data_IF_751814216637
#
_entry.id   IF_751814216637
#
_cell.length_a   1.000
_cell.length_b   1.000
_cell.length_c   1.000
_cell.angle_alpha   90.00
_cell.angle_beta   90.00
_cell.angle_gamma   90.00
#
_symmetry.space_group_name_H-M   'P 1'
#
loop_
_entity.id
_entity.type
_entity.pdbx_description
1 polymer ?
#
# COMPACT_ATOMS: atom_id res chain seq x y z
N UNK A 1 -5.14 -22.57 9.34
CA UNK A 1 -3.72 -21.78 9.42
C UNK A 1 -3.54 -21.19 7.91
N UNK A 2 -4.52 -20.49 7.16
CA UNK A 2 -4.22 -19.75 5.58
C UNK A 2 -4.51 -18.31 5.68
N UNK A 3 -4.90 -17.90 6.88
CA UNK A 3 -5.49 -16.43 7.07
C UNK A 3 -3.77 -15.23 6.77
N UNK A 4 -3.08 -16.07 7.84
CA UNK A 4 -1.78 -15.31 8.07
C UNK A 4 -0.71 -15.50 6.78
N UNK A 5 -0.32 -16.42 6.13
CA UNK A 5 0.30 -15.81 4.62
C UNK A 5 -0.46 -15.47 4.09
N UNK A 6 -1.89 -14.92 3.80
CA UNK A 6 -2.27 -14.04 2.70
C UNK A 6 -2.50 -12.69 3.27
N UNK A 7 -2.46 -12.47 5.06
CA UNK A 7 -2.02 -10.86 5.20
C UNK A 7 -0.23 -10.65 5.31
N UNK A 8 0.26 -11.60 5.18
CA UNK A 8 1.82 -11.31 4.96
C UNK A 8 2.39 -10.71 3.54
N UNK A 9 1.73 -11.23 2.96
CA UNK A 9 1.42 -11.46 1.15
C UNK A 9 0.97 -9.40 0.86
N UNK A 10 -0.02 -9.34 1.85
CA UNK A 10 -0.96 -7.86 1.43
C UNK A 10 -0.12 -7.18 2.21
N UNK A 11 0.66 -7.05 3.47
CA UNK A 11 1.56 -6.35 3.90
C UNK A 11 2.67 -6.10 3.14
N UNK A 12 3.45 -6.77 2.25
CA UNK A 12 4.56 -6.30 1.71
C UNK A 12 3.90 -5.67 0.03
N UNK A 13 2.68 -6.15 -0.57
CA UNK A 13 1.70 -5.47 -1.79
C UNK A 13 1.84 -4.15 -1.05
N UNK A 14 1.53 -3.64 0.17
CA UNK A 14 0.87 -2.35 0.39
C UNK A 14 2.13 -1.66 0.77
N UNK A 15 3.19 -2.04 0.97
CA UNK A 15 4.21 -1.62 1.19
C UNK A 15 4.92 -1.32 0.02
N UNK A 16 4.82 -2.09 -1.61
CA UNK A 16 5.11 -1.96 -2.75
C UNK A 16 4.52 -1.30 -3.60
N UNK A 17 3.29 -0.96 -2.83
CA UNK A 17 1.91 0.32 -3.64
C UNK A 17 2.80 1.60 -3.20
N UNK A 18 2.70 1.22 -2.09
CA UNK A 18 3.30 2.85 -1.13
C UNK A 18 4.42 3.33 -2.15
N UNK A 19 5.58 2.31 -1.96
CA UNK A 19 6.69 3.08 -2.65
C UNK A 19 6.89 3.37 -4.04
N UNK A 20 6.28 2.67 -5.05
CA UNK A 20 6.14 2.73 -6.31
C UNK A 20 5.15 4.40 -5.98
N UNK A 21 4.51 4.92 -5.20
CA UNK A 21 4.44 6.46 -5.40
C UNK A 21 5.14 7.48 -4.44
N UNK A 22 6.29 6.88 -4.09
CA UNK A 22 7.22 7.78 -3.10
C UNK A 22 6.57 7.79 -2.16
N UNK A 23 5.91 6.54 -1.35
CA UNK A 23 5.31 7.12 0.37
C UNK A 23 6.49 6.16 1.06
N UNK A 24 7.10 6.31 1.81
CA UNK A 24 7.58 5.01 2.64
C UNK A 24 6.68 4.91 3.81
N UNK A 25 5.99 4.14 4.15
CA UNK A 25 5.13 3.56 4.96
C UNK A 25 5.87 3.49 6.73
N UNK A 26 6.93 2.48 6.57
CA UNK A 26 7.83 2.58 7.61
C UNK A 26 7.69 3.80 8.24
N UNK A 27 8.66 5.01 7.50
CA UNK A 27 8.50 6.50 8.14
C UNK A 27 7.58 6.68 8.30
N UNK A 28 6.72 6.98 7.75
CA UNK A 28 4.88 7.35 8.31
C UNK A 28 5.11 6.76 9.67
N UNK A 29 5.11 5.39 9.89
CA UNK A 29 5.02 4.89 11.26
C UNK A 29 5.88 5.58 12.05
N UNK A 30 7.07 5.85 11.95
CA UNK A 30 7.68 6.17 13.03
C UNK A 30 8.19 7.42 13.43
N UNK A 31 7.97 8.44 12.44
CA UNK A 31 7.10 10.00 12.00
C UNK A 31 6.30 10.13 13.14
N UNK A 32 5.11 9.36 13.22
CA UNK A 32 3.38 9.17 13.66
C UNK A 32 2.45 9.95 12.84
N UNK A 33 2.94 9.70 11.43
CA UNK A 33 1.91 10.19 10.47
C UNK A 33 1.22 9.02 10.11
N UNK A 34 1.36 7.94 10.76
CA UNK A 34 0.29 6.71 10.78
C UNK A 34 0.51 6.55 11.47
N UNK A 35 -0.51 5.81 12.07
CA UNK A 35 -0.70 5.03 13.23
C UNK A 35 -0.62 3.51 12.83
N UNK A 36 -0.25 2.31 14.20
CA UNK A 36 0.10 1.17 13.82
C UNK A 36 -1.40 0.76 13.79
N UNK A 37 -2.73 1.16 14.19
CA UNK A 37 -4.13 0.83 14.29
C UNK A 37 -4.58 0.91 12.61
N UNK A 38 -4.32 1.90 12.13
CA UNK A 38 -4.35 2.62 10.45
C UNK A 38 -3.90 1.65 9.54
N UNK A 39 -2.64 1.17 9.96
CA UNK A 39 -1.57 0.35 9.27
C UNK A 39 -2.33 -0.80 9.20
N UNK A 40 -2.36 -1.53 10.04
CA UNK A 40 -3.38 -2.76 9.82
C UNK A 40 -4.46 -2.73 9.33
N UNK A 41 -5.56 -1.73 9.67
CA UNK A 41 -6.48 -1.58 8.69
C UNK A 41 -6.42 -1.22 6.98
N UNK A 42 -5.33 -1.05 7.05
CA UNK A 42 -5.03 -0.68 5.73
C UNK A 42 -3.90 -1.60 5.14
N UNK A 43 -3.87 -2.45 5.50
CA UNK A 43 -3.25 -4.04 5.42
C UNK A 43 -4.54 -4.54 4.77
N UNK A 44 -5.36 -4.68 6.04
CA UNK A 44 -6.76 -5.42 5.76
C UNK A 44 -7.42 -5.40 4.23
N UNK A 45 -7.70 -3.91 4.63
CA UNK A 45 -8.56 -3.70 3.47
C UNK A 45 -7.92 -3.48 2.14
N UNK A 46 -6.53 -3.99 1.81
CA UNK A 46 -5.62 -4.63 0.41
C UNK A 46 -6.07 -5.82 0.28
N UNK A 47 -5.83 -6.67 1.52
CA UNK A 47 -6.21 -8.19 1.68
C UNK A 47 -7.83 -8.33 0.82
N UNK A 48 -8.45 -7.15 1.34
CA UNK A 48 -9.93 -7.72 0.94
C UNK A 48 -10.17 -7.60 -0.41
N UNK A 49 -9.22 -6.46 -0.98
CA UNK A 49 -9.53 -5.96 -2.27
C UNK A 49 -9.60 -7.09 -3.59
N UNK A 50 -8.57 -8.48 -3.21
CA UNK A 50 -8.57 -9.46 -4.05
C UNK A 50 -7.70 -9.42 -5.74
N UNK A 51 -7.79 -8.12 -5.88
CA UNK A 51 -6.37 -7.84 -6.98
C UNK A 51 -5.25 -7.69 -6.85
N UNK A 52 -4.54 -8.14 -5.85
CA UNK A 52 -3.21 -8.86 -6.03
C UNK A 52 -2.21 -8.94 -6.93
N UNK A 53 -2.77 -9.41 -8.11
CA UNK A 53 -2.04 -10.17 -9.32
C UNK A 53 -1.92 -8.55 -9.98
N UNK A 54 -3.11 -7.75 -10.43
CA UNK A 54 -3.40 -6.63 -10.86
C UNK A 54 -2.19 -5.53 -10.33
N UNK A 55 -2.25 -5.61 -8.84
CA UNK A 55 -1.00 -4.74 -8.31
C UNK A 55 0.23 -5.44 -8.57
N UNK A 56 0.69 -6.27 -8.74
CA UNK A 56 1.78 -7.08 -9.12
C UNK A 56 2.41 -6.19 -10.19
N UNK A 57 1.32 -6.27 -11.14
CA UNK A 57 1.64 -6.21 -12.91
C UNK A 57 2.08 -4.92 -13.22
N UNK A 58 0.71 -3.67 -12.35
CA UNK A 58 0.80 -2.41 -12.62
C UNK A 58 2.29 -1.73 -11.90
N UNK A 59 2.23 -2.28 -10.42
CA UNK A 59 3.66 -1.88 -9.98
C UNK A 59 5.06 -2.12 -10.83
N UNK A 60 4.50 -3.70 -11.22
CA UNK A 60 6.15 -3.93 -12.42
C UNK A 60 6.23 -3.01 -13.74
N UNK A 61 4.97 -2.36 -14.70
CA UNK A 61 5.55 -1.65 -15.38
C UNK A 61 5.48 0.07 -14.63
N UNK A 62 5.50 0.61 -13.53
CA UNK A 62 5.49 1.86 -13.14
C UNK A 62 7.11 1.65 -12.65
N UNK A 63 8.21 1.34 -13.64
CA UNK A 63 9.69 1.49 -13.47
C UNK A 63 10.48 3.37 -12.69
N UNK A 64 9.67 3.63 -13.36
CA UNK A 64 10.21 5.50 -12.93
C UNK A 64 9.26 5.52 -12.09
N UNK A 65 8.47 5.26 -11.09
CA UNK A 65 7.74 5.41 -10.17
C UNK A 65 6.09 6.19 -10.83
N UNK A 66 5.27 6.68 -9.78
CA UNK A 66 4.36 6.69 -9.98
C UNK A 66 3.29 7.84 -9.27
N UNK A 67 2.61 8.91 -9.79
CA UNK A 67 2.44 10.41 -9.26
C UNK A 67 1.23 9.39 -7.93
N UNK A 68 0.28 8.49 -8.38
CA UNK A 68 -0.95 8.13 -7.82
C UNK A 68 -0.82 6.72 -8.23
N UNK A 69 -1.93 5.70 -6.99
CA UNK A 69 -2.37 4.30 -7.02
C UNK A 69 -3.12 4.29 -8.06
N UNK A 70 -3.18 3.16 -8.75
CA UNK A 70 -3.99 3.12 -9.90
C UNK A 70 -5.78 3.12 -9.20
N UNK A 71 -6.73 3.90 -9.93
CA UNK A 71 -8.06 4.06 -9.63
C UNK A 71 -8.62 2.82 -8.55
N UNK A 72 -8.51 1.79 -9.21
CA UNK A 72 -9.08 0.44 -8.71
C UNK A 72 -8.30 -0.05 -7.12
N UNK A 73 -7.22 1.10 -6.78
CA UNK A 73 -6.27 0.42 -5.58
C UNK A 73 -7.21 0.74 -4.59
N UNK A 74 -7.79 0.02 -3.76
CA UNK A 74 -9.09 -0.25 -2.24
C UNK A 74 -8.27 1.23 -1.41
N UNK A 75 -6.82 1.32 -0.94
CA UNK A 75 -6.19 2.15 -0.26
C UNK A 75 -5.95 3.53 -0.93
N UNK A 76 -6.20 3.60 -2.50
CA UNK A 76 -5.82 4.89 -2.93
C UNK A 76 -5.55 5.93 -2.08
N UNK A 77 -6.64 5.92 -1.47
CA UNK A 77 -7.20 7.71 -0.73
C UNK A 77 -6.25 7.46 0.06
N UNK A 78 -5.97 6.47 1.25
CA UNK A 78 -5.26 6.49 2.24
C UNK A 78 -4.09 7.11 1.97
N UNK A 79 -2.89 6.27 1.09
CA UNK A 79 -1.66 6.13 0.00
C UNK A 79 -1.58 7.67 -0.19
N UNK A 80 -2.36 8.38 -0.95
CA UNK A 80 -2.87 9.57 -1.40
C UNK A 80 -2.38 10.76 -0.21
N UNK A 81 -3.14 10.66 1.06
CA UNK A 81 -2.69 11.15 1.83
C UNK A 81 -1.30 11.51 2.49
N UNK A 82 -0.74 10.19 2.64
CA UNK A 82 -0.02 9.76 3.28
C UNK A 82 1.65 10.74 2.60
N UNK A 83 1.13 10.60 1.37
CA UNK A 83 2.31 11.21 0.01
C UNK A 83 2.25 12.40 0.34
N UNK A 84 3.04 13.25 0.99
CA UNK A 84 3.46 14.73 1.21
C UNK A 84 3.82 15.38 -0.25
N UNK A 85 3.01 16.48 -0.27
CA UNK A 85 3.09 17.32 -2.07
C UNK A 85 4.93 17.78 -1.46
N UNK A 86 5.72 17.55 -2.16
CA UNK A 86 7.43 18.01 -2.30
C UNK A 86 7.32 19.48 -2.09
#
# INVERSE_FOLDING_TARGET
MEDQGRLSKHFWLTQGMARTIGVNLNHALRSGQLGRGEYSELVARCCHCGRAEACMGWMGHQVAGADCPPDWCAVRCSLKALKKPA
#
